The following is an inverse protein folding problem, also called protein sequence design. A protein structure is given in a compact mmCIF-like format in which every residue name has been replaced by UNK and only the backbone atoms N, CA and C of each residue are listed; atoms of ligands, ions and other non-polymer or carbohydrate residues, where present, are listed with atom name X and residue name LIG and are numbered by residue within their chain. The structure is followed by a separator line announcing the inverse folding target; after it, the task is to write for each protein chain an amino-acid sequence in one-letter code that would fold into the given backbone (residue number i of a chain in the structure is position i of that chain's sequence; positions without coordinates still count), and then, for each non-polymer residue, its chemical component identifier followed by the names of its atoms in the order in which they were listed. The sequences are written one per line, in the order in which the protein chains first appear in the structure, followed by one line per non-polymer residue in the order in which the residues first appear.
data_IF_073774107609
#
_entry.id   IF_073774107609
#
_cell.length_a   1.000
_cell.length_b   1.000
_cell.length_c   1.000
_cell.angle_alpha   90.00
_cell.angle_beta   90.00
_cell.angle_gamma   90.00
#
_symmetry.space_group_name_H-M   'P 1'
#
loop_
_entity.id
_entity.type
_entity.pdbx_description
1 polymer ?
#
# COMPACT_ATOMS: atom_id res chain seq x y z
N UNK A 1 -12.09 11.63 -27.85
CA UNK A 1 -10.57 11.58 -27.43
C UNK A 1 -10.76 12.42 -26.40
N UNK A 2 -9.49 12.28 -25.51
CA UNK A 2 -8.64 12.53 -23.82
C UNK A 2 -7.72 13.59 -24.32
N UNK A 3 -7.43 14.28 -23.16
CA UNK A 3 -6.75 15.42 -22.84
C UNK A 3 -6.14 15.96 -21.27
N UNK A 4 -5.24 16.36 -20.77
CA UNK A 4 -5.19 16.51 -19.50
C UNK A 4 -5.65 18.08 -19.29
N UNK A 5 -5.87 17.99 -18.13
CA UNK A 5 -6.04 19.24 -17.69
C UNK A 5 -5.66 20.63 -17.85
N UNK A 6 -4.38 20.58 -17.72
CA UNK A 6 -4.09 21.77 -17.65
C UNK A 6 -4.32 22.28 -19.42
N UNK A 7 -4.51 21.59 -20.57
CA UNK A 7 -4.72 21.64 -21.57
C UNK A 7 -5.55 23.16 -21.34
N UNK A 8 -6.36 23.66 -20.33
CA UNK A 8 -7.49 24.73 -20.53
C UNK A 8 -7.05 25.42 -19.75
N UNK A 9 -7.08 26.95 -19.75
CA UNK A 9 -6.25 27.88 -18.88
C UNK A 9 -6.67 28.02 -17.97
N UNK A 10 -6.32 28.74 -16.74
CA UNK A 10 -6.83 28.63 -15.28
C UNK A 10 -7.00 27.09 -15.03
N UNK A 11 -6.98 25.87 -15.17
CA UNK A 11 -7.38 24.70 -14.53
C UNK A 11 -6.12 24.41 -13.66
N UNK A 12 -6.60 23.93 -12.86
CA UNK A 12 -5.16 23.37 -12.15
C UNK A 12 -5.96 21.86 -11.68
N UNK A 13 -4.87 21.07 -11.33
CA UNK A 13 -4.94 19.85 -11.00
C UNK A 13 -4.36 18.49 -12.07
N UNK A 14 -4.38 17.17 -11.92
CA UNK A 14 -4.26 16.19 -12.72
C UNK A 14 -4.95 15.13 -12.93
N UNK A 15 -6.22 15.53 -13.76
CA UNK A 15 -7.25 15.00 -13.85
C UNK A 15 -7.58 14.94 -15.37
N UNK A 16 -7.86 13.58 -16.49
CA UNK A 16 -7.98 13.73 -17.42
C UNK A 16 -9.92 14.46 -18.06
N UNK A 17 -9.51 15.68 -19.23
CA UNK A 17 -10.88 15.72 -19.61
C UNK A 17 -11.29 14.84 -21.10
N UNK A 18 -12.48 14.70 -20.91
CA UNK A 18 -12.98 13.51 -22.61
C UNK A 18 -14.01 14.45 -23.33
N UNK A 19 -13.56 14.13 -24.46
CA UNK A 19 -14.47 14.79 -25.56
C UNK A 19 -15.03 13.89 -25.95
N UNK A 20 -16.50 13.69 -26.39
CA UNK A 20 -17.49 12.75 -26.52
C UNK A 20 -18.33 12.97 -27.62
N UNK A 21 -18.30 12.94 -28.98
CA UNK A 21 -19.49 12.97 -30.18
C UNK A 21 -20.69 12.47 -29.99
N UNK A 22 -21.74 12.81 -29.88
CA UNK A 22 -23.28 12.37 -29.76
C UNK A 22 -23.55 12.37 -30.89
N UNK A 23 -24.13 11.37 -31.53
CA UNK A 23 -25.01 11.46 -32.62
C UNK A 23 -26.43 10.92 -32.87
N UNK A 24 -27.40 11.88 -32.80
CA UNK A 24 -28.96 11.44 -32.79
C UNK A 24 -29.41 10.47 -33.73
N UNK A 25 -29.76 9.59 -34.12
CA UNK A 25 -30.53 8.55 -34.53
C UNK A 25 -31.75 7.89 -33.88
N UNK A 26 -32.78 8.28 -34.84
CA UNK A 26 -33.82 7.52 -34.43
C UNK A 26 -33.97 6.66 -35.42
N UNK A 27 -34.86 5.56 -35.07
CA UNK A 27 -34.94 5.45 -33.70
C UNK A 27 -33.49 5.38 -32.74
N UNK A 28 -33.71 5.27 -31.66
CA UNK A 28 -32.59 5.07 -30.92
C UNK A 28 -32.16 3.54 -30.73
N UNK A 29 -31.00 2.84 -31.29
CA UNK A 29 -30.36 1.52 -31.64
C UNK A 29 -30.58 1.21 -30.02
N UNK A 30 -31.23 -0.30 -29.45
CA UNK A 30 -30.84 -0.62 -28.58
C UNK A 30 -29.21 -0.73 -27.77
N UNK A 31 -29.39 0.27 -26.63
CA UNK A 31 -28.21 0.22 -26.16
C UNK A 31 -27.39 -0.78 -25.92
N UNK A 32 -26.86 -1.24 -26.48
CA UNK A 32 -25.94 -2.57 -26.34
C UNK A 32 -24.51 -2.00 -25.35
N UNK A 33 -24.69 -1.67 -23.94
CA UNK A 33 -23.84 -1.76 -23.14
C UNK A 33 -22.14 -2.05 -23.70
N UNK A 34 -21.70 -1.07 -24.45
CA UNK A 34 -20.47 -0.78 -24.54
C UNK A 34 -19.16 -1.24 -24.12
N UNK A 35 -19.07 -1.98 -23.42
CA UNK A 35 -18.18 -2.30 -22.13
C UNK A 35 -16.88 -1.81 -22.50
N UNK A 36 -16.32 -1.40 -23.79
CA UNK A 36 -15.44 -0.48 -23.85
C UNK A 36 -15.50 0.81 -24.83
N UNK A 37 -14.94 2.17 -24.31
CA UNK A 37 -15.01 3.15 -24.90
C UNK A 37 -13.15 3.29 -25.23
N UNK A 38 -12.80 3.87 -26.70
CA UNK A 38 -11.49 3.68 -27.33
C UNK A 38 -11.25 4.94 -26.98
N UNK A 39 -10.16 5.88 -26.78
CA UNK A 39 -9.94 7.00 -26.81
C UNK A 39 -8.56 7.58 -27.49
N UNK A 40 -8.72 8.22 -28.03
CA UNK A 40 -7.29 9.23 -28.40
C UNK A 40 -7.03 10.04 -27.89
N UNK A 41 -5.41 10.15 -27.27
CA UNK A 41 -5.03 10.83 -26.05
C UNK A 41 -4.18 11.67 -26.73
N UNK A 42 -4.32 12.98 -26.23
CA UNK A 42 -3.33 13.75 -26.80
C UNK A 42 -2.55 15.09 -25.42
N UNK A 43 -1.85 14.95 -25.65
CA UNK A 43 -0.85 16.14 -24.53
C UNK A 43 -1.80 17.82 -24.91
N UNK A 44 -1.31 18.37 -23.66
CA UNK A 44 -2.01 19.87 -23.95
C UNK A 44 -1.71 20.83 -24.53
N UNK A 45 -0.52 20.31 -25.81
CA UNK A 45 -0.53 21.23 -26.94
C UNK A 45 -1.10 20.35 -28.14
N UNK A 46 -1.76 19.57 -27.89
CA UNK A 46 -2.36 18.50 -29.14
C UNK A 46 -1.47 17.33 -29.95
N UNK A 47 -0.48 16.91 -29.38
CA UNK A 47 0.73 16.22 -29.27
C UNK A 47 -0.15 14.93 -29.66
N UNK A 48 -0.60 14.18 -30.31
CA UNK A 48 -1.11 12.43 -30.34
C UNK A 48 0.11 11.67 -29.37
N UNK A 49 -0.47 11.00 -28.28
CA UNK A 49 0.51 10.39 -27.24
C UNK A 49 0.17 8.63 -27.42
N UNK A 50 -0.91 8.23 -27.68
CA UNK A 50 -1.87 6.99 -28.40
C UNK A 50 -2.74 6.57 -28.33
N UNK A 51 -2.98 5.18 -27.49
CA UNK A 51 -4.53 5.84 -27.32
C UNK A 51 -5.12 4.95 -25.65
N UNK A 52 -6.56 5.01 -25.29
CA UNK A 52 -6.61 4.67 -24.16
C UNK A 52 -7.95 3.85 -23.96
N UNK A 53 -7.78 2.48 -23.79
CA UNK A 53 -9.49 2.22 -23.92
C UNK A 53 -9.71 2.23 -22.29
N UNK A 54 -11.45 2.64 -21.95
CA UNK A 54 -12.14 2.94 -20.94
C UNK A 54 -12.72 1.69 -20.63
N UNK A 55 -13.57 0.68 -19.58
CA UNK A 55 -13.61 -0.69 -19.56
C UNK A 55 -14.89 -0.06 -18.81
N UNK A 56 -15.86 -0.45 -19.04
CA UNK A 56 -16.64 -1.02 -17.60
C UNK A 56 -17.15 -2.42 -17.33
N UNK A 57 -16.75 -2.67 -16.67
CA UNK A 57 -16.95 -3.88 -15.82
C UNK A 57 -18.27 -4.29 -15.19
N UNK A 58 -19.38 -4.52 -15.55
CA UNK A 58 -20.70 -4.26 -14.51
C UNK A 58 -20.35 -5.67 -13.74
N UNK A 59 -21.26 -5.64 -13.01
CA UNK A 59 -20.92 -6.89 -11.73
C UNK A 59 -19.77 -7.77 -10.85
N UNK A 60 -18.77 -6.78 -11.54
CA UNK A 60 -17.19 -7.05 -10.81
C UNK A 60 -17.05 -6.20 -9.64
N UNK A 61 -17.10 -7.05 -8.38
CA UNK A 61 -16.79 -6.46 -7.11
C UNK A 61 -15.44 -5.80 -7.58
N UNK A 62 -15.38 -4.59 -6.94
CA UNK A 62 -14.25 -3.29 -6.52
C UNK A 62 -13.50 -4.38 -5.55
N UNK A 63 -11.94 -4.32 -5.63
CA UNK A 63 -10.76 -4.39 -4.44
C UNK A 63 -11.37 -4.66 -3.03
N UNK A 64 -12.23 -3.61 -2.55
CA UNK A 64 -12.59 -3.16 -0.92
C UNK A 64 -13.56 -4.16 -1.15
N UNK A 65 -14.65 -4.75 -1.57
CA UNK A 65 -15.34 -5.67 -0.79
C UNK A 65 -14.60 -7.08 -1.16
N UNK A 66 -13.64 -7.31 -1.69
CA UNK A 66 -12.94 -8.64 -1.38
C UNK A 66 -12.04 -8.56 0.09
N UNK A 67 -11.72 -7.20 0.85
CA UNK A 67 -11.36 -7.53 2.15
C UNK A 67 -12.51 -7.59 3.18
N UNK A 68 -13.11 -7.30 2.64
CA UNK A 68 -14.39 -7.96 3.77
C UNK A 68 -14.74 -8.98 4.39
N UNK A 69 -14.17 -10.40 3.19
CA UNK A 69 -14.04 -11.51 4.16
C UNK A 69 -13.47 -11.87 5.44
N UNK A 70 -12.71 -10.75 5.70
CA UNK A 70 -12.01 -11.23 6.66
C UNK A 70 -11.84 -10.22 8.66
N UNK A 71 -12.66 -10.85 9.60
CA UNK A 71 -13.54 -10.27 10.29
C UNK A 71 -12.19 -10.98 11.47
N UNK A 72 -11.74 -9.88 12.69
CA UNK A 72 -10.84 -10.17 13.77
C UNK A 72 -11.81 -10.77 15.07
N UNK A 73 -11.28 -11.53 15.38
CA UNK A 73 -12.23 -12.33 16.89
C UNK A 73 -11.20 -11.01 18.52
N UNK A 74 -11.97 -11.30 18.96
CA UNK A 74 -11.93 -10.33 20.51
C UNK A 74 -10.22 -10.62 21.01
N UNK A 75 -9.58 -11.73 20.25
CA UNK A 75 -8.39 -12.29 21.12
C UNK A 75 -7.17 -12.23 20.21
N UNK A 76 -7.61 -11.24 19.10
CA UNK A 76 -6.27 -10.81 18.07
C UNK A 76 -5.53 -9.89 18.24
N UNK A 77 -4.38 -9.50 18.54
CA UNK A 77 -3.72 -8.54 18.40
C UNK A 77 -3.79 -7.81 17.47
N UNK A 78 -4.64 -6.48 16.76
CA UNK A 78 -4.78 -5.94 15.51
C UNK A 78 -3.13 -4.82 15.82
N UNK A 79 -2.76 -4.67 14.84
CA UNK A 79 -1.22 -4.22 14.25
C UNK A 79 -1.68 -2.84 14.18
N UNK A 80 -2.54 -2.58 13.30
CA UNK A 80 -3.02 -1.22 12.73
C UNK A 80 -4.63 -1.65 11.66
N UNK A 81 -4.83 -0.49 11.11
CA UNK A 81 -5.84 -0.64 10.14
C UNK A 81 -5.47 -0.03 9.04
N UNK A 82 -5.85 -0.94 7.87
CA UNK A 82 -6.08 -0.06 6.66
C UNK A 82 -7.40 0.58 6.34
N UNK A 83 -6.91 1.98 5.92
CA UNK A 83 -8.12 2.57 4.97
C UNK A 83 -7.69 2.54 3.52
N UNK A 84 -9.03 1.70 2.80
CA UNK A 84 -8.52 1.84 1.68
C UNK A 84 -9.18 2.76 0.91
N UNK A 85 -9.52 3.66 1.14
CA UNK A 85 -9.95 5.30 0.31
C UNK A 85 -11.08 4.46 -0.55
N UNK A 86 -11.10 4.78 -2.04
CA UNK A 86 -12.02 4.30 -3.02
C UNK A 86 -10.99 3.58 -4.08
N UNK A 87 -11.80 3.29 -4.90
CA UNK A 87 -11.52 2.22 -5.83
C UNK A 87 -10.76 2.77 -7.12
N UNK A 88 -10.56 3.86 -7.31
CA UNK A 88 -9.77 4.52 -8.06
C UNK A 88 -8.24 4.98 -7.99
N UNK A 89 -8.07 5.23 -8.98
CA UNK A 89 -6.31 6.05 -8.52
C UNK A 89 -5.90 7.62 -8.32
N UNK A 90 -7.68 8.19 -8.76
CA UNK A 90 -7.73 9.39 -8.06
C UNK A 90 -7.96 8.92 -6.48
N UNK A 91 -8.08 8.46 -5.76
CA UNK A 91 -8.08 8.05 -4.58
C UNK A 91 -6.86 7.39 -3.74
N UNK A 92 -5.85 7.18 -4.48
CA UNK A 92 -4.75 6.97 -4.13
C UNK A 92 -4.25 6.68 -2.46
N UNK A 93 -3.72 8.10 -2.76
CA UNK A 93 -3.26 9.09 -1.55
C UNK A 93 -4.19 8.83 0.09
N UNK A 94 -5.51 8.72 -0.35
CA UNK A 94 -6.23 8.00 0.93
C UNK A 94 -5.87 6.62 1.24
N UNK A 95 -5.57 5.68 1.01
CA UNK A 95 -5.13 4.52 0.84
C UNK A 95 -4.06 4.30 1.62
N UNK A 96 -4.16 4.06 3.17
CA UNK A 96 -2.76 4.48 4.05
C UNK A 96 -3.17 3.33 5.37
N UNK A 97 -2.27 3.03 5.62
CA UNK A 97 -2.23 2.21 7.28
C UNK A 97 -1.79 3.64 8.45
N UNK A 98 -2.73 3.05 9.73
CA UNK A 98 -3.20 4.00 10.87
C UNK A 98 -2.99 3.06 11.88
N UNK A 99 -2.48 3.59 13.11
CA UNK A 99 -2.63 3.05 13.91
C UNK A 99 -4.18 2.79 14.88
N UNK A 100 -4.90 3.96 14.75
CA UNK A 100 -6.45 4.24 15.12
C UNK A 100 -7.20 4.14 13.85
N UNK A 101 -8.38 3.57 14.50
CA UNK A 101 -9.43 3.26 13.67
C UNK A 101 -10.51 4.55 13.48
N UNK A 102 -10.56 5.27 11.95
CA UNK A 102 -11.37 6.12 11.57
C UNK A 102 -12.41 5.92 11.11
N UNK A 103 -13.34 4.87 11.22
CA UNK A 103 -14.59 4.40 10.66
C UNK A 103 -15.61 5.53 10.96
N UNK A 104 -15.40 5.72 12.63
CA UNK A 104 -16.52 6.56 13.12
C UNK A 104 -16.44 7.97 12.77
N UNK A 105 -15.05 8.12 12.17
CA UNK A 105 -14.89 9.46 11.42
C UNK A 105 -15.24 9.59 10.11
N UNK A 106 -14.67 8.86 9.39
CA UNK A 106 -14.89 8.72 7.45
C UNK A 106 -16.17 7.88 7.23
N UNK A 107 -16.71 8.44 5.99
CA UNK A 107 -18.09 7.02 5.83
C UNK A 107 -17.55 6.21 5.15
N UNK A 108 -15.67 5.70 5.55
CA UNK A 108 -15.13 4.75 4.96
C UNK A 108 -14.62 3.77 5.87
N UNK A 109 -14.95 2.49 5.68
CA UNK A 109 -14.94 1.08 7.17
C UNK A 109 -13.23 1.00 6.61
N UNK A 110 -12.91 1.39 7.94
CA UNK A 110 -10.98 1.07 7.96
C UNK A 110 -11.24 -0.63 8.15
N UNK A 111 -10.34 -1.17 7.18
CA UNK A 111 -9.91 -3.04 7.92
C UNK A 111 -8.77 -2.97 8.87
N UNK A 112 -9.23 -3.42 9.99
CA UNK A 112 -8.00 -4.10 11.10
C UNK A 112 -6.83 -5.14 10.42
N UNK A 113 -5.79 -4.88 10.88
CA UNK A 113 -4.46 -6.06 10.58
C UNK A 113 -4.39 -6.77 11.60
N UNK A 114 -4.16 -7.97 11.11
CA UNK A 114 -4.07 -9.08 12.56
C UNK A 114 -3.24 -10.14 11.62
N UNK A 115 -2.78 -11.24 12.54
CA UNK A 115 -1.26 -11.92 12.02
C UNK A 115 -1.72 -12.95 10.84
N UNK A 116 -3.30 -13.05 10.49
CA UNK A 116 -3.86 -13.63 9.47
C UNK A 116 -4.54 -12.82 8.23
N UNK A 117 -4.58 -11.81 8.56
CA UNK A 117 -5.11 -10.78 7.22
C UNK A 117 -3.79 -9.95 6.50
N UNK A 118 -2.71 -9.87 7.46
CA UNK A 118 -1.90 -9.17 7.16
C UNK A 118 -1.40 -8.88 5.76
N UNK A 119 -1.28 -10.65 5.39
CA UNK A 119 -0.39 -10.74 3.49
C UNK A 119 -1.79 -10.14 3.15
N UNK A 120 -2.92 -10.60 3.02
CA UNK A 120 -4.00 -10.07 2.31
C UNK A 120 -4.09 -8.25 2.02
N UNK A 121 -4.01 -8.05 3.15
CA UNK A 121 -4.23 -6.44 3.24
C UNK A 121 -2.54 -5.75 2.64
N UNK A 122 -1.67 -6.65 2.28
CA UNK A 122 -0.20 -5.89 1.90
C UNK A 122 -0.41 -6.11 0.45
N UNK A 123 -1.11 -7.20 -0.19
CA UNK A 123 -1.44 -7.10 -1.24
C UNK A 123 -2.66 -5.61 -2.27
N UNK A 124 -3.59 -5.58 -1.13
CA UNK A 124 -4.68 -4.18 -1.46
C UNK A 124 -3.87 -3.19 -1.33
N UNK A 125 -2.71 -3.43 -0.45
CA UNK A 125 -2.18 -1.63 -0.13
C UNK A 125 -1.32 -1.97 -1.08
N UNK A 126 -0.70 -2.85 -1.77
CA UNK A 126 0.32 -2.74 -2.94
C UNK A 126 0.21 -1.96 -3.98
N UNK A 127 -1.24 -3.08 -4.33
CA UNK A 127 -1.53 -2.71 -5.87
C UNK A 127 -2.01 -1.24 -5.92
N UNK A 128 -2.17 -1.01 -5.25
CA UNK A 128 -3.04 0.42 -4.98
C UNK A 128 -1.79 1.39 -5.17
N UNK A 129 -0.42 0.91 -4.73
CA UNK A 129 0.61 1.95 -4.71
C UNK A 129 1.58 1.95 -5.52
N UNK A 130 2.26 0.18 -6.13
CA UNK A 130 3.01 0.08 -6.67
C UNK A 130 2.96 1.03 -8.34
N UNK A 131 2.19 1.16 -8.56
CA UNK A 131 1.58 1.63 -10.15
C UNK A 131 1.22 3.30 -9.82
N UNK A 132 1.83 3.77 -10.47
CA UNK A 132 2.25 5.70 -10.31
C UNK A 132 0.60 6.08 -10.93
N UNK A 133 -0.02 6.99 -10.03
CA UNK A 133 -1.27 7.83 -10.28
C UNK A 133 -0.79 8.84 -11.16
N UNK A 134 -1.18 8.86 -12.69
CA UNK A 134 -1.10 9.83 -13.57
C UNK A 134 -2.88 10.15 -14.06
N UNK A 135 -2.63 11.39 -14.39
CA UNK A 135 -3.51 11.92 -14.87
C UNK A 135 -4.57 10.97 -16.66
N UNK A 136 -3.69 10.42 -16.90
CA UNK A 136 -4.56 9.41 -18.27
C UNK A 136 -4.81 8.18 -16.90
N UNK A 137 -4.60 7.75 -15.90
CA UNK A 137 -5.47 6.64 -15.25
C UNK A 137 -6.00 6.96 -14.25
N UNK A 138 -6.04 8.24 -14.14
CA UNK A 138 -6.87 8.97 -12.83
C UNK A 138 -8.32 8.47 -12.38
N UNK A 139 -8.86 8.00 -13.21
CA UNK A 139 -10.33 7.47 -13.44
C UNK A 139 -10.46 5.78 -13.29
N UNK A 140 -9.01 4.87 -13.71
CA UNK A 140 -9.14 3.49 -13.69
C UNK A 140 -9.15 2.78 -12.44
N UNK A 141 -10.39 1.71 -12.22
CA UNK A 141 -10.85 1.39 -11.18
C UNK A 141 -10.13 0.32 -11.11
N UNK A 142 -9.80 -0.32 -9.18
CA UNK A 142 -9.20 -1.63 -8.72
C UNK A 142 -9.99 -2.60 -8.65
N UNK A 143 -10.20 -3.39 -8.90
CA UNK A 143 -11.27 -4.82 -8.91
C UNK A 143 -10.73 -5.64 -8.14
N UNK A 144 -11.85 -6.83 -7.52
CA UNK A 144 -11.32 -8.32 -7.05
C UNK A 144 -10.89 -8.60 -8.33
N UNK A 145 -9.73 -9.60 -7.78
CA UNK A 145 -9.60 -10.72 -8.44
C UNK A 145 -10.17 -11.70 -9.38
N UNK A 146 -9.32 -12.11 -10.84
CA UNK A 146 -10.04 -13.25 -10.99
C UNK A 146 -11.10 -14.26 -10.35
N UNK A 147 -9.84 -15.21 -9.64
CA UNK A 147 -10.09 -15.94 -8.83
C UNK A 147 -8.99 -15.96 -7.19
N UNK A 148 -9.22 -16.70 -6.35
CA UNK A 148 -8.21 -16.85 -5.62
C UNK A 148 -6.50 -17.44 -6.00
N UNK A 149 -5.96 -17.79 -7.33
CA UNK A 149 -5.17 -18.39 -7.93
C UNK A 149 -3.62 -17.55 -6.90
N UNK A 150 -4.09 -16.04 -6.99
CA UNK A 150 -3.20 -15.02 -6.22
C UNK A 150 -2.36 -15.68 -4.72
N UNK A 151 -3.49 -16.00 -3.85
CA UNK A 151 -2.82 -16.91 -2.96
C UNK A 151 -2.00 -17.91 -2.65
N UNK A 152 -1.99 -18.53 -3.26
CA UNK A 152 -0.93 -19.54 -3.78
C UNK A 152 0.75 -19.25 -3.76
N UNK A 153 0.23 -17.40 -4.51
CA UNK A 153 1.58 -17.14 -4.82
C UNK A 153 1.83 -16.56 -3.68
N UNK A 154 2.78 -17.14 -2.78
CA UNK A 154 4.03 -16.39 -2.03
C UNK A 154 4.50 -15.65 -1.83
N UNK A 155 5.56 -15.76 -3.28
CA UNK A 155 6.68 -14.63 -3.42
C UNK A 155 6.46 -13.45 -3.46
N UNK A 156 4.70 -13.24 -4.24
CA UNK A 156 3.81 -11.99 -4.54
C UNK A 156 3.40 -11.64 -3.69
N UNK A 157 2.87 -12.30 -2.38
CA UNK A 157 2.51 -11.92 -1.02
C UNK A 157 3.57 -11.39 -0.50
N UNK A 158 4.28 -12.15 -0.16
CA UNK A 158 5.51 -11.62 0.57
C UNK A 158 6.25 -10.23 0.16
N UNK A 159 6.33 -10.25 -1.22
CA UNK A 159 6.84 -9.01 -2.04
C UNK A 159 5.90 -7.90 -1.24
N UNK A 160 4.68 -7.85 -1.40
CA UNK A 160 3.27 -7.11 -1.00
C UNK A 160 3.94 -6.99 0.40
N UNK A 161 3.76 -7.79 1.14
CA UNK A 161 4.45 -7.17 2.76
C UNK A 161 5.44 -6.42 2.67
N UNK A 162 6.45 -6.63 1.82
CA UNK A 162 7.27 -5.83 2.40
C UNK A 162 7.39 -4.10 2.23
N UNK A 163 7.02 -4.17 0.36
CA UNK A 163 6.54 -3.23 -0.15
C UNK A 163 5.83 -2.01 0.80
N UNK A 164 4.47 -2.87 1.58
CA UNK A 164 3.43 -1.90 2.51
C UNK A 164 4.47 -2.15 3.64
N UNK A 165 5.17 -2.26 4.24
CA UNK A 165 5.92 -2.31 5.59
C UNK A 165 6.91 -1.19 5.16
N UNK A 166 7.74 -0.76 4.47
CA UNK A 166 8.57 0.51 4.13
C UNK A 166 7.60 1.91 3.55
N UNK A 167 6.78 1.44 2.89
CA UNK A 167 6.19 2.42 1.47
C UNK A 167 6.16 3.83 3.07
N UNK A 168 5.85 4.93 2.05
CA UNK A 168 5.37 6.32 2.84
C UNK A 168 4.13 6.43 3.62
N UNK A 169 2.95 5.76 2.95
CA UNK A 169 1.51 5.65 2.97
C UNK A 169 1.55 4.45 4.22
N UNK A 170 2.35 4.02 4.76
CA UNK A 170 2.29 3.50 6.36
C UNK A 170 3.22 4.23 6.91
N UNK A 171 1.74 4.83 7.65
CA UNK A 171 1.50 6.32 9.08
C UNK A 171 1.52 5.36 10.60
N UNK A 172 1.74 4.45 10.85
CA UNK A 172 2.21 4.14 12.04
C UNK A 172 3.22 4.53 12.71
N UNK A 173 2.37 5.13 14.13
CA UNK A 173 3.42 6.28 14.96
C UNK A 173 2.89 5.80 16.08
N UNK A 174 4.28 5.74 17.26
CA UNK A 174 3.96 4.85 18.86
C UNK A 174 3.65 6.72 19.37
N UNK A 175 3.01 8.08 18.21
CA UNK A 175 2.60 9.06 19.27
C UNK A 175 0.91 8.78 19.31
N UNK A 176 0.34 7.75 18.57
CA UNK A 176 -1.33 7.32 18.63
C UNK A 176 -1.53 5.93 18.93
N UNK A 177 0.07 4.99 19.66
CA UNK A 177 -0.40 3.94 19.75
C UNK A 177 0.96 3.01 19.85
N UNK A 178 0.65 1.42 19.96
CA UNK A 178 1.85 0.83 20.08
C UNK A 178 2.12 0.08 18.52
N UNK A 179 3.03 0.41 18.54
CA UNK A 179 4.11 0.11 17.41
C UNK A 179 4.34 -1.30 16.81
N UNK A 180 3.30 -1.97 16.30
CA UNK A 180 3.37 -3.24 16.14
C UNK A 180 4.16 -4.07 14.70
N UNK A 181 4.63 -2.90 14.10
CA UNK A 181 5.25 -3.30 13.04
C UNK A 181 6.59 -3.11 12.98
N UNK A 182 7.27 -3.61 13.71
CA UNK A 182 9.08 -3.09 13.79
C UNK A 182 9.28 -4.95 13.21
N UNK A 183 9.87 -4.33 12.02
CA UNK A 183 9.85 -6.19 11.47
C UNK A 183 11.53 -6.84 12.09
N UNK A 184 12.26 -6.14 13.22
CA UNK A 184 13.66 -6.28 13.08
C UNK A 184 13.55 -6.43 14.88
N UNK A 185 14.64 -7.46 15.24
CA UNK A 185 15.28 -7.73 16.98
C UNK A 185 15.91 -6.55 16.93
N UNK A 186 16.01 -6.25 18.63
CA UNK A 186 16.92 -5.31 18.91
C UNK A 186 18.08 -5.26 18.40
N UNK A 187 18.75 -6.33 18.56
CA UNK A 187 20.11 -6.98 17.83
C UNK A 187 20.44 -6.32 16.61
N UNK A 188 19.25 -6.49 15.92
CA UNK A 188 19.64 -6.12 14.25
C UNK A 188 20.25 -4.68 14.10
N UNK A 189 19.38 -3.71 14.61
CA UNK A 189 19.26 -2.38 14.57
C UNK A 189 19.95 -2.04 15.63
N UNK A 190 20.56 -2.71 16.82
CA UNK A 190 21.58 -1.88 17.88
C UNK A 190 20.35 -1.14 18.68
N UNK A 191 19.28 -1.48 19.08
CA UNK A 191 18.58 -1.29 19.83
C UNK A 191 18.91 -0.61 21.20
N UNK A 192 19.05 0.09 21.86
CA UNK A 192 19.49 0.27 23.78
C UNK A 192 18.18 -0.68 24.66
N UNK A 193 17.53 -0.71 23.86
CA UNK A 193 16.13 -0.99 24.67
C UNK A 193 15.31 -1.76 24.33
N UNK A 194 14.74 -2.93 24.69
CA UNK A 194 13.57 -3.65 24.52
C UNK A 194 12.16 -2.96 23.78
N UNK A 195 11.69 -3.75 22.28
CA UNK A 195 10.77 -3.53 22.61
C UNK A 195 9.61 -3.83 22.80
N UNK A 196 8.44 -2.95 22.93
CA UNK A 196 7.24 -3.05 23.10
C UNK A 196 6.12 -4.62 22.63
N UNK A 197 6.72 -4.77 21.38
CA UNK A 197 5.91 -5.57 20.56
C UNK A 197 7.01 -6.51 19.74
N UNK A 198 6.89 -7.60 19.48
CA UNK A 198 7.63 -8.68 18.49
C UNK A 198 6.25 -8.92 17.66
N UNK A 199 5.20 -8.31 17.42
CA UNK A 199 4.26 -9.18 17.06
C UNK A 199 4.55 -9.39 15.19
N UNK A 200 5.00 -8.59 14.42
CA UNK A 200 5.69 -8.59 13.40
C UNK A 200 6.39 -9.29 12.92
N UNK A 201 7.75 -9.16 13.73
CA UNK A 201 8.93 -9.81 14.15
C UNK A 201 8.61 -11.52 14.10
N UNK A 202 7.81 -11.82 15.42
CA UNK A 202 7.34 -13.32 15.38
C UNK A 202 6.07 -13.92 14.18
N UNK A 203 5.63 -12.81 13.24
CA UNK A 203 4.90 -13.50 11.83
C UNK A 203 5.64 -13.87 10.76
N UNK A 204 6.80 -13.09 10.62
CA UNK A 204 7.72 -12.97 9.39
C UNK A 204 9.21 -14.57 9.83
N UNK A 205 9.14 -14.75 11.06
CA UNK A 205 9.75 -16.15 11.69
C UNK A 205 8.73 -17.06 11.92
N UNK A 206 7.64 -16.89 11.48
CA UNK A 206 6.65 -18.11 11.44
C UNK A 206 5.82 -18.66 13.28
N UNK A 207 5.83 -17.48 13.86
CA UNK A 207 5.45 -17.93 15.19
C UNK A 207 4.37 -17.43 15.56
N UNK A 208 3.06 -17.77 14.83
CA UNK A 208 2.18 -17.63 14.72
C UNK A 208 1.18 -18.06 15.92
N UNK A 209 0.92 -17.13 16.68
CA UNK A 209 -0.06 -18.44 18.13
C UNK A 209 -1.10 -18.48 17.58
N UNK A 210 -1.59 -20.39 17.38
CA UNK A 210 -2.76 -20.90 16.83
C UNK A 210 -3.82 -19.65 18.10
N UNK A 211 -5.15 -19.47 17.57
CA UNK A 211 -5.91 -19.42 19.06
C UNK A 211 -6.71 -20.79 18.68
N UNK A 212 -7.18 -21.07 19.88
CA UNK A 212 -7.71 -22.15 20.37
C UNK A 212 -8.99 -22.15 19.88
N UNK A 213 -9.46 -21.71 18.83
CA UNK A 213 -11.12 -21.94 18.64
C UNK A 213 -10.79 -22.75 16.79
N UNK A 214 -9.72 -22.97 16.30
CA UNK A 214 -9.91 -23.90 15.47
C UNK A 214 -10.06 -25.05 15.76
N UNK A 215 -10.94 -25.17 16.66
CA UNK A 215 -11.24 -26.55 17.34
C UNK A 215 -11.28 -28.20 16.02
N UNK A 216 -10.95 -29.04 16.90
CA UNK A 216 -11.29 -30.44 16.68
C UNK A 216 -11.54 -30.93 14.93
N UNK A 217 -11.26 -30.38 14.06
CA UNK A 217 -11.33 -30.47 12.83
C UNK A 217 -10.48 -32.14 12.95
N UNK A 218 -10.70 -33.04 13.05
CA UNK A 218 -10.10 -34.63 13.01
C UNK A 218 -9.42 -34.72 11.64
N UNK A 219 -9.80 -33.75 10.62
CA UNK A 219 -8.93 -33.98 9.29
C UNK A 219 -7.97 -32.98 8.89
N UNK A 220 -7.45 -32.02 9.70
CA UNK A 220 -6.68 -30.88 10.10
C UNK A 220 -5.29 -31.46 10.29
N UNK A 221 -4.69 -32.83 10.04
CA UNK A 221 -3.51 -33.43 11.13
C UNK A 221 -2.25 -33.12 10.00
N UNK A 222 -1.94 -32.03 9.06
CA UNK A 222 -1.12 -31.44 8.49
C UNK A 222 -0.54 -30.62 9.25
N UNK A 223 0.36 -30.99 10.70
CA UNK A 223 1.44 -29.50 11.17
C UNK A 223 1.87 -28.96 9.82
N UNK A 224 1.07 -28.02 9.07
CA UNK A 224 2.11 -27.03 8.99
C UNK A 224 2.77 -26.32 9.66
N UNK A 225 3.93 -27.15 9.58
CA UNK A 225 5.29 -25.99 10.21
C UNK A 225 5.70 -24.53 9.87
N UNK A 226 5.50 -23.85 10.65
CA UNK A 226 5.19 -22.86 10.16
C UNK A 226 6.75 -22.04 10.13
N UNK A 227 6.90 -22.05 8.66
CA UNK A 227 8.25 -21.42 8.27
C UNK A 227 8.65 -20.38 8.69
N UNK A 228 9.97 -19.41 8.29
CA UNK A 228 9.72 -18.27 8.65
C UNK A 228 9.18 -17.78 7.19
N UNK A 229 9.56 -16.24 6.97
CA UNK A 229 8.73 -16.05 5.57
C UNK A 229 10.30 -15.75 4.72
N UNK A 230 10.19 -16.49 3.64
CA UNK A 230 11.31 -16.14 2.27
C UNK A 230 11.19 -14.83 1.01
N UNK A 231 11.68 -14.44 1.01
CA UNK A 231 11.93 -12.99 0.58
C UNK A 231 12.40 -13.32 -0.76
N UNK A 232 11.87 -12.22 -2.14
CA UNK A 232 12.51 -12.63 -2.92
C UNK A 232 13.90 -11.79 -2.95
N UNK A 233 14.98 -11.70 -4.21
CA UNK A 233 16.29 -10.64 -3.83
C UNK A 233 15.59 -9.01 -3.84
N UNK A 234 14.38 -8.57 -4.12
CA UNK A 234 14.39 -7.39 -4.61
C UNK A 234 13.83 -6.66 -2.87
N UNK A 235 12.61 -7.98 -2.96
CA UNK A 235 12.14 -7.78 -1.26
C UNK A 235 13.11 -7.70 0.04
N UNK A 236 14.26 -8.86 -0.46
CA UNK A 236 15.52 -8.48 0.41
C UNK A 236 16.08 -7.11 0.93
N UNK A 237 16.52 -6.83 -0.55
CA UNK A 237 16.96 -5.20 -0.70
C UNK A 237 16.50 -4.52 0.03
N UNK A 238 15.08 -4.54 0.05
CA UNK A 238 13.85 -3.21 0.47
C UNK A 238 14.36 -3.43 2.03
N UNK A 239 14.24 -4.84 2.71
CA UNK A 239 14.19 -5.10 4.21
C UNK A 239 15.56 -4.45 4.34
N UNK A 240 16.63 -4.91 3.72
CA UNK A 240 17.63 -4.77 4.27
C UNK A 240 18.19 -2.26 4.22
N UNK A 241 17.41 -2.15 3.10
CA UNK A 241 17.66 -0.83 3.21
C UNK A 241 16.98 -0.30 4.51
N UNK A 242 15.64 -0.80 4.74
CA UNK A 242 15.02 -0.13 6.01
C UNK A 242 15.84 -0.58 7.23
N UNK A 243 16.63 -2.23 7.56
CA UNK A 243 17.03 -2.32 8.46
C UNK A 243 18.18 -1.22 8.69
N UNK A 244 18.91 -0.46 7.37
CA UNK A 244 19.68 0.78 7.76
C UNK A 244 19.32 1.79 8.29
N UNK A 245 18.22 2.13 7.66
CA UNK A 245 17.70 3.27 8.54
C UNK A 245 16.99 3.20 9.78
N UNK A 246 16.62 1.85 10.51
CA UNK A 246 16.61 1.77 11.48
C UNK A 246 17.83 1.82 12.73
N UNK A 247 18.78 1.19 11.97
CA UNK A 247 20.04 0.85 12.53
C UNK A 247 20.74 2.89 12.42
N UNK A 248 20.95 3.24 11.71
CA UNK A 248 21.14 4.52 12.22
C UNK A 248 20.23 5.75 12.88
N UNK A 249 19.20 5.52 12.84
CA UNK A 249 18.15 6.00 13.71
C UNK A 249 18.82 5.69 15.46
N UNK A 250 19.03 4.34 15.75
CA UNK A 250 19.33 4.11 17.02
C UNK A 250 20.78 4.20 17.41
N UNK A 251 21.59 5.00 16.36
CA UNK A 251 22.88 5.27 16.92
C UNK A 251 22.95 6.64 17.09
N UNK A 252 21.57 7.68 17.13
CA UNK A 252 21.68 8.87 17.59
C UNK A 252 21.35 9.39 18.87
N UNK A 253 21.80 10.35 18.83
CA UNK A 253 22.07 10.55 20.33
C UNK A 253 21.04 11.71 20.39
N UNK A 254 19.91 11.28 21.30
CA UNK A 254 18.75 12.22 21.26
C UNK A 254 18.66 13.56 22.38
N UNK A 255 19.95 14.38 22.34
CA UNK A 255 20.00 15.99 22.89
C UNK A 255 18.61 16.54 23.05
N UNK A 256 18.22 16.52 21.46
CA UNK A 256 16.90 17.30 21.38
C UNK A 256 15.90 17.05 20.91
N UNK A 257 15.85 15.48 21.51
CA UNK A 257 14.45 14.69 21.14
C UNK A 257 14.62 13.26 22.30
N UNK A 258 13.33 12.73 22.97
CA UNK A 258 13.27 12.21 23.96
C UNK A 258 13.82 10.59 22.48
N UNK A 259 14.44 9.98 22.59
CA UNK A 259 14.94 8.31 22.28
C UNK A 259 13.63 7.88 22.65
N UNK A 260 13.35 6.99 20.76
CA UNK A 260 12.22 5.98 21.13
C UNK A 260 12.51 4.73 20.45
N UNK A 261 12.53 4.28 21.25
CA UNK A 261 13.43 2.87 21.00
C UNK A 261 12.36 1.86 20.15
N UNK A 262 10.89 2.11 20.36
CA UNK A 262 9.83 1.61 19.62
C UNK A 262 9.41 2.48 18.20
N UNK A 263 9.97 3.50 17.71
CA UNK A 263 9.95 4.36 16.72
C UNK A 263 9.43 3.03 15.61
N UNK A 264 8.79 3.43 14.84
CA UNK A 264 8.28 3.01 13.63
C UNK A 264 9.06 4.04 12.07
N UNK A 265 8.91 3.64 11.03
CA UNK A 265 9.61 4.78 10.10
C UNK A 265 9.10 5.40 9.80
N UNK A 266 7.58 5.96 9.76
CA UNK A 266 7.10 7.18 10.27
C UNK A 266 7.98 8.11 11.50
N UNK A 267 7.26 7.48 12.32
CA UNK A 267 8.46 8.59 13.57
C UNK A 267 9.90 8.34 13.66
N UNK A 268 10.66 7.71 12.79
CA UNK A 268 12.25 7.69 12.17
C UNK A 268 12.36 8.92 10.83
N UNK A 269 11.30 8.96 10.33
CA UNK A 269 11.38 10.31 8.78
C UNK A 269 10.95 11.31 9.88
N UNK A 270 10.20 11.69 10.90
CA UNK A 270 9.71 12.62 11.46
C UNK A 270 11.01 13.29 11.74
N UNK A 271 11.70 12.33 12.93
CA UNK A 271 13.08 12.49 12.99
C UNK A 271 14.02 13.39 12.70
N UNK A 272 14.20 12.68 11.03
CA UNK A 272 15.46 13.35 10.50
C UNK A 272 14.71 14.67 9.64
N UNK A 273 14.08 14.41 9.39
CA UNK A 273 12.85 15.56 8.63
C UNK A 273 12.16 16.88 8.91
N UNK A 274 11.91 16.37 10.38
CA UNK A 274 10.99 17.50 10.66
C UNK A 274 9.56 18.09 10.01
N UNK A 275 9.25 18.55 10.68
CA UNK A 275 7.41 19.32 9.85
C UNK A 275 7.51 20.94 9.79
N UNK A 276 6.85 21.10 8.88
CA UNK A 276 6.55 22.26 8.22
C UNK A 276 5.66 23.35 9.38
N UNK A 277 5.40 24.67 9.23
CA UNK A 277 4.60 25.46 10.09
C UNK A 277 2.99 25.08 10.21
N UNK A 278 2.60 24.05 9.05
CA UNK A 278 1.34 23.39 9.50
C UNK A 278 1.23 22.40 9.82
N UNK A 279 2.49 22.05 10.23
CA UNK A 279 2.64 20.22 11.04
C UNK A 279 2.50 19.35 10.44
N UNK A 280 2.47 19.54 8.83
CA UNK A 280 2.88 18.54 7.93
C UNK A 280 4.44 18.11 7.51
N UNK A 281 4.72 16.44 7.88
CA UNK A 281 5.96 16.02 7.52
C UNK A 281 6.51 16.64 6.29
N UNK A 282 7.95 17.09 6.63
CA UNK A 282 9.04 17.64 5.36
C UNK A 282 9.15 16.48 4.49
N UNK A 283 9.43 16.26 3.61
CA UNK A 283 10.15 15.95 2.31
C UNK A 283 11.39 15.53 2.54
N UNK A 284 12.29 14.49 2.08
CA UNK A 284 12.62 13.93 2.34
C UNK A 284 14.20 14.99 2.21
N UNK A 285 14.67 15.68 1.42
CA UNK A 285 15.30 16.69 0.76
C UNK A 285 15.60 17.60 2.00
N UNK A 286 14.59 18.01 2.89
CA UNK A 286 14.38 19.02 3.55
C UNK A 286 15.35 18.89 4.68
N UNK A 287 15.26 16.90 4.70
CA UNK A 287 16.07 16.72 6.08
C UNK A 287 17.74 17.42 5.71
N UNK A 288 18.24 18.01 7.48
CA UNK A 288 19.94 18.62 7.82
C UNK A 288 20.91 17.25 7.69
N UNK A 289 20.48 15.62 7.72
CA UNK A 289 22.06 15.31 7.69
C UNK A 289 21.69 14.06 6.41
N UNK A 290 22.64 14.31 5.76
CA UNK A 290 22.96 13.90 4.75
C UNK A 290 23.16 12.32 4.38
N UNK A 291 23.33 11.57 5.32
CA UNK A 291 23.64 10.30 5.45
C UNK A 291 22.22 9.42 5.62
N UNK A 292 21.36 10.42 6.31
CA UNK A 292 20.14 9.92 6.41
C UNK A 292 19.38 10.07 4.62
N UNK A 293 19.54 11.13 4.19
CA UNK A 293 19.11 10.96 2.72
C UNK A 293 19.87 10.20 2.32
N UNK A 294 20.74 9.80 2.26
CA UNK A 294 21.67 8.79 0.99
C UNK A 294 20.76 7.47 1.56
N UNK A 295 20.60 7.21 2.89
CA UNK A 295 19.90 5.97 3.34
C UNK A 295 18.50 5.64 2.54
N UNK A 296 17.69 7.00 2.72
CA UNK A 296 16.66 7.11 2.40
C UNK A 296 16.10 6.86 0.76
N UNK A 297 17.29 7.65 -0.06
CA UNK A 297 17.00 7.17 -1.47
C UNK A 297 17.47 6.05 -1.49
N UNK A 298 18.47 5.03 -1.00
CA UNK A 298 18.54 3.76 -1.22
C UNK A 298 17.70 2.67 -0.92
N UNK A 299 16.60 3.35 -0.09
CA UNK A 299 15.04 2.46 0.45
C UNK A 299 14.34 2.86 -0.74
N UNK A 300 14.17 4.31 -1.27
CA UNK A 300 13.39 4.64 -2.31
C UNK A 300 13.74 3.77 -3.77
N UNK A 301 14.93 3.79 -3.70
CA UNK A 301 14.96 3.19 -5.26
C UNK A 301 15.04 1.46 -5.10
N UNK A 302 15.01 1.19 -3.84
CA UNK A 302 14.96 -0.53 -3.89
C UNK A 302 13.06 -1.41 -3.28
N UNK A 303 12.43 0.62 -3.01
CA UNK A 303 10.91 0.03 -3.65
C UNK A 303 10.65 0.10 -4.86
N UNK A 304 11.59 1.00 -5.64
CA UNK A 304 10.76 1.08 -7.03
C UNK A 304 10.58 0.22 -7.73
N UNK A 305 12.48 -1.05 -7.36
CA UNK A 305 12.78 -1.88 -8.13
C UNK A 305 11.75 -3.29 -7.60
N UNK A 306 11.14 -2.99 -6.62
CA UNK A 306 10.42 -4.03 -6.17
C UNK A 306 8.41 -3.57 -6.48
N UNK A 307 8.53 -2.87 -6.74
CA UNK A 307 7.36 -2.49 -6.98
C UNK A 307 7.38 -2.99 -8.44
N UNK A 308 8.41 -2.87 -9.69
CA UNK A 308 8.20 -3.50 -11.08
C UNK A 308 7.85 -4.71 -11.28
N UNK A 309 8.42 -5.70 -9.93
CA UNK A 309 8.23 -6.82 -9.43
C UNK A 309 6.51 -7.33 -9.83
N UNK A 310 6.15 -6.15 -8.45
CA UNK A 310 4.35 -6.35 -8.27
C UNK A 310 3.56 -6.35 -9.33
N UNK A 311 3.76 -4.96 -9.93
CA UNK A 311 3.28 -4.29 -11.37
C UNK A 311 2.31 -5.52 -11.92
N UNK A 312 3.56 -6.01 -12.63
CA UNK A 312 2.89 -7.15 -13.49
C UNK A 312 1.32 -8.04 -12.96
N UNK A 313 2.26 -8.44 -12.06
CA UNK A 313 0.84 -9.50 -10.88
C UNK A 313 -0.31 -8.75 -11.22
N UNK A 314 -0.24 -7.22 -10.58
CA UNK A 314 -1.86 -6.10 -10.79
C UNK A 314 -2.60 -6.67 -11.70
N UNK A 315 -2.30 -6.53 -13.26
CA UNK A 315 -3.03 -7.33 -14.28
C UNK A 315 -3.16 -8.46 -14.54
N UNK A 316 -2.11 -9.69 -14.09
CA UNK A 316 -2.19 -10.68 -14.40
C UNK A 316 -3.68 -11.84 -13.03
N UNK A 317 -3.30 -11.07 -12.18
CA UNK A 317 -4.67 -11.56 -11.37
C UNK A 317 -5.40 -11.05 -11.68
N UNK A 318 -5.91 -9.78 -12.49
CA UNK A 318 -7.21 -9.19 -12.73
C UNK A 318 -7.72 -8.16 -11.84
N UNK A 319 -6.88 -7.52 -10.89
CA UNK A 319 -6.85 -6.50 -9.75
C UNK A 319 -7.22 -5.55 -10.55
N UNK A 320 -6.46 -5.05 -11.93
CA UNK A 320 -6.59 -3.62 -12.57
C UNK A 320 -6.85 -4.46 -14.25
N UNK A 321 -7.84 -4.15 -15.15
CA UNK A 321 -8.09 -4.25 -16.01
C UNK A 321 -8.12 -3.99 -17.69
N UNK A 322 -7.83 -3.68 -18.16
CA UNK A 322 -7.24 -3.19 -19.59
C UNK A 322 -8.10 -3.68 -20.78
#
# INVERSE_FOLDING_TARGET
FMVPXDTFDNVKGQFPIGFLVWEYRXPPPPLKPTNALNLEVFDSRGGFLGYKTIRSFNKVPFLADYLQKCQPTKRDTIFGYLDPGRNSFQHQNLVHISVIDKSQQSHVKYFPIIATTILLVSVFFSIRHCIKATWQNDRDQFYAPYDDVFQDDSEFKNNCLIFMLFHTQNRITTTQGTNHFIPFSEDEVESKERYTSHALLDFLNGKIKKTKEEGDSLFLNAKKENKPLEFSLSASKVFDAGREIYRYYHTQDSTNRPYNANASLYDIKEFFQGRNAQGKLNSPPKAKDEYYKQLYANLQDALKDLAKEIQPKVYEYGFLRE
#
